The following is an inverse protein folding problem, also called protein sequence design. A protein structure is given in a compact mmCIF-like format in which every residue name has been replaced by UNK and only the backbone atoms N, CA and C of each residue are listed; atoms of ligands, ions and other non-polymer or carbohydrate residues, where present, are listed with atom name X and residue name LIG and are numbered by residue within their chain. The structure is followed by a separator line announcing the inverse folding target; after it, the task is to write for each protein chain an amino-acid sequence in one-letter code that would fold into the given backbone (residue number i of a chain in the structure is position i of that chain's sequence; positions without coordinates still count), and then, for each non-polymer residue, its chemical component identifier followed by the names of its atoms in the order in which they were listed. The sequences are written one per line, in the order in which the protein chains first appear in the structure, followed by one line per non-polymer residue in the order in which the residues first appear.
data_IF_687652300225
#
_entry.id   IF_687652300225
#
_cell.length_a   1.000
_cell.length_b   1.000
_cell.length_c   1.000
_cell.angle_alpha   90.00
_cell.angle_beta   90.00
_cell.angle_gamma   90.00
#
_symmetry.space_group_name_H-M   'P 1'
#
loop_
_entity.id
_entity.type
_entity.pdbx_description
1 polymer ?
#
# COMPACT_ATOMS: atom_id res chain seq x y z
N UNK A 1 1.25 3.77 11.01
CA UNK A 1 1.92 3.31 11.74
C UNK A 1 3.23 2.70 12.11
N UNK A 2 3.70 1.84 10.85
CA UNK A 2 4.51 1.77 10.17
C UNK A 2 5.77 2.54 10.10
N UNK A 3 5.45 3.35 9.19
CA UNK A 3 6.40 4.32 9.18
C UNK A 3 6.60 5.55 10.47
N UNK A 4 5.90 5.52 11.21
CA UNK A 4 5.86 6.63 12.05
C UNK A 4 6.56 6.13 13.32
N UNK A 5 6.82 4.66 13.85
CA UNK A 5 7.10 4.29 14.54
C UNK A 5 8.53 3.69 14.36
N UNK A 6 10.02 4.22 14.60
CA UNK A 6 10.82 3.52 14.41
C UNK A 6 10.97 1.94 14.53
N UNK A 7 10.95 1.57 15.38
CA UNK A 7 10.80 0.23 15.51
C UNK A 7 10.14 -0.56 14.39
N UNK A 8 8.80 -0.62 14.21
CA UNK A 8 8.16 -0.42 13.09
C UNK A 8 8.20 -0.28 11.92
N UNK A 9 9.02 0.76 11.72
CA UNK A 9 9.59 0.98 10.51
C UNK A 9 11.01 -0.33 10.28
N UNK A 10 11.66 -0.91 11.16
CA UNK A 10 12.80 -1.87 10.59
C UNK A 10 12.22 -2.81 10.06
N UNK A 11 10.62 -3.78 10.64
CA UNK A 11 9.88 -4.57 10.20
C UNK A 11 9.46 -3.98 9.05
N UNK A 12 8.73 -2.93 8.56
CA UNK A 12 8.30 -2.44 7.34
C UNK A 12 9.05 -1.99 6.13
N UNK A 13 10.41 -1.59 6.30
CA UNK A 13 11.18 -1.24 5.05
C UNK A 13 11.66 -2.72 4.48
N UNK A 14 11.34 -4.11 5.00
CA UNK A 14 11.53 -5.24 4.10
C UNK A 14 10.50 -5.40 2.96
N UNK A 15 9.42 -4.61 3.23
CA UNK A 15 8.56 -4.39 1.82
C UNK A 15 8.62 -3.38 0.95
N UNK A 16 9.68 -2.42 1.33
CA UNK A 16 10.30 -1.30 0.73
C UNK A 16 11.65 -1.78 -0.08
N UNK A 17 12.32 -2.44 0.56
CA UNK A 17 13.78 -2.99 0.15
C UNK A 17 13.62 -3.35 -1.57
N UNK A 18 12.64 -3.87 -1.68
CA UNK A 18 12.15 -4.28 -3.14
C UNK A 18 12.75 -3.52 -4.05
N UNK A 19 13.39 -3.58 -5.38
CA UNK A 19 14.77 -2.63 -6.32
C UNK A 19 13.42 -2.52 -7.31
N UNK A 20 12.85 -3.78 -7.68
CA UNK A 20 12.40 -4.41 -8.97
C UNK A 20 10.75 -3.75 -9.22
N UNK A 21 10.25 -3.81 -7.67
CA UNK A 21 9.03 -3.18 -7.20
C UNK A 21 7.48 -4.07 -8.20
N UNK A 22 6.96 -5.03 -8.21
CA UNK A 22 6.13 -6.27 -8.84
C UNK A 22 5.25 -6.13 -7.78
N UNK A 23 4.09 -7.17 -8.51
CA UNK A 23 2.99 -7.68 -7.73
C UNK A 23 3.43 -8.61 -6.44
N UNK A 24 4.69 -8.93 -6.31
CA UNK A 24 5.62 -9.86 -5.18
C UNK A 24 5.92 -8.93 -4.22
N UNK A 25 5.96 -7.58 -4.62
CA UNK A 25 6.42 -6.45 -3.28
C UNK A 25 5.21 -6.25 -2.62
N UNK A 26 3.75 -6.99 -3.24
CA UNK A 26 2.49 -6.69 -2.34
C UNK A 26 2.64 -7.74 -1.18
N UNK A 27 3.34 -8.90 -1.43
CA UNK A 27 3.53 -10.07 -0.52
C UNK A 27 4.65 -9.70 0.41
N UNK A 28 6.10 -9.00 0.27
CA UNK A 28 6.90 -9.11 1.04
C UNK A 28 7.15 -8.56 2.19
N UNK A 29 6.25 -8.90 3.39
CA UNK A 29 6.61 -8.54 4.87
C UNK A 29 7.49 -8.92 6.00
N UNK A 30 7.86 -8.59 6.22
CA UNK A 30 8.59 -9.10 7.64
C UNK A 30 7.59 -10.60 8.58
N UNK A 31 7.76 -10.88 8.81
CA UNK A 31 7.05 -11.88 9.65
C UNK A 31 6.25 -12.06 10.51
N UNK A 32 6.88 -10.86 11.61
CA UNK A 32 6.64 -10.07 12.64
C UNK A 32 5.77 -8.91 12.22
N UNK A 33 5.76 -8.10 11.57
CA UNK A 33 4.95 -7.33 10.63
C UNK A 33 2.99 -8.17 10.42
N UNK A 34 3.08 -9.02 9.74
CA UNK A 34 2.13 -10.36 9.44
C UNK A 34 1.66 -10.68 10.98
N UNK A 35 2.24 -11.01 11.90
CA UNK A 35 1.55 -11.73 13.18
C UNK A 35 0.98 -10.26 13.87
N UNK A 36 1.80 -9.21 13.53
CA UNK A 36 1.56 -7.85 14.86
C UNK A 36 -0.27 -7.71 13.95
N UNK A 37 -0.11 -7.45 12.45
CA UNK A 37 -1.18 -7.08 11.58
C UNK A 37 -2.31 -7.87 12.25
N UNK A 38 -2.08 -8.99 12.04
CA UNK A 38 -3.04 -10.15 12.32
C UNK A 38 -3.61 -10.23 13.82
N UNK A 39 -3.02 -9.96 14.27
CA UNK A 39 -3.27 -9.72 16.11
C UNK A 39 -4.41 -9.13 16.36
N UNK A 40 -3.57 -7.54 15.64
CA UNK A 40 -4.67 -6.16 15.72
C UNK A 40 -5.96 -6.40 14.94
N UNK A 41 -5.90 -7.26 13.63
CA UNK A 41 -6.99 -7.76 12.61
C UNK A 41 -8.12 -8.69 13.72
N UNK A 42 -7.77 -9.42 14.25
CA UNK A 42 -8.56 -10.47 14.96
C UNK A 42 -9.21 -10.04 16.29
N UNK A 43 -8.35 -9.19 16.97
CA UNK A 43 -8.50 -8.24 18.58
C UNK A 43 -10.04 -7.51 17.91
N UNK A 44 -9.80 -6.77 16.89
CA UNK A 44 -11.19 -6.06 16.22
C UNK A 44 -12.11 -6.67 15.65
N UNK A 45 -11.91 -7.61 15.31
CA UNK A 45 -13.08 -8.75 15.06
C UNK A 45 -13.90 -9.45 15.71
N UNK A 46 -12.54 -9.41 16.77
CA UNK A 46 -13.37 -10.63 17.86
C UNK A 46 -13.89 -9.20 18.85
N UNK A 47 -13.46 -8.21 19.26
CA UNK A 47 -14.26 -6.72 19.92
C UNK A 47 -16.02 -6.29 19.02
N UNK A 48 -15.34 -6.26 17.80
CA UNK A 48 -16.77 -5.56 16.85
C UNK A 48 -17.74 -7.23 16.59
N UNK A 49 -17.83 -8.31 16.84
CA UNK A 49 -18.30 -9.65 16.20
C UNK A 49 -19.24 -9.22 14.72
N UNK A 50 -18.38 -9.09 13.76
CA UNK A 50 -19.01 -8.75 12.23
C UNK A 50 -19.20 -9.93 11.61
N UNK A 51 -20.20 -10.13 10.93
CA UNK A 51 -20.33 -11.44 10.47
C UNK A 51 -19.03 -12.16 9.28
N UNK A 52 -18.82 -13.49 9.99
CA UNK A 52 -17.65 -13.93 8.78
C UNK A 52 -17.83 -13.76 7.73
N UNK A 53 -18.82 -13.79 7.07
CA UNK A 53 -18.59 -13.38 5.39
C UNK A 53 -18.24 -12.14 5.00
N UNK A 54 -18.20 -10.90 6.13
CA UNK A 54 -17.73 -9.22 6.07
C UNK A 54 -15.81 -9.64 6.17
N UNK A 55 -15.88 -10.25 6.71
CA UNK A 55 -14.12 -10.56 7.26
C UNK A 55 -13.70 -10.68 5.71
N UNK A 56 -14.18 -12.21 5.59
CA UNK A 56 -13.99 -12.67 4.20
C UNK A 56 -13.78 -12.14 2.75
N UNK A 57 -15.10 -11.13 2.75
CA UNK A 57 -14.80 -10.11 1.93
C UNK A 57 -13.82 -9.05 1.96
N UNK A 58 -13.52 -8.89 3.34
CA UNK A 58 -12.90 -7.63 3.37
C UNK A 58 -10.98 -8.20 3.53
N UNK A 59 -10.62 -9.29 3.53
CA UNK A 59 -9.67 -10.33 3.42
C UNK A 59 -8.96 -10.26 1.64
N UNK A 60 -10.16 -10.99 0.98
CA UNK A 60 -10.15 -10.54 -0.57
C UNK A 60 -9.65 -9.53 -0.60
N UNK A 61 -10.64 -8.23 -0.32
CA UNK A 61 -10.33 -7.13 -1.00
C UNK A 61 -8.92 -6.30 -0.56
N UNK A 62 -8.46 -6.58 0.35
CA UNK A 62 -7.50 -6.50 1.24
C UNK A 62 -5.86 -7.15 0.06
N UNK A 63 -6.14 -8.36 -0.22
CA UNK A 63 -5.10 -8.89 -0.54
C UNK A 63 -5.00 -8.58 -2.02
N UNK A 64 -6.42 -8.24 -3.09
CA UNK A 64 -6.28 -8.14 -4.08
C UNK A 64 -5.78 -6.61 -4.44
N UNK A 65 -6.45 -5.70 -3.92
CA UNK A 65 -5.51 -4.56 -3.82
C UNK A 65 -4.07 -4.59 -3.30
N UNK A 66 -3.74 -4.83 -2.63
CA UNK A 66 -2.42 -5.37 -2.27
C UNK A 66 -1.33 -5.73 -3.66
N UNK A 67 -1.96 -6.78 -4.81
CA UNK A 67 -1.38 -7.14 -5.88
C UNK A 67 -1.55 -5.65 -6.94
N UNK A 68 -2.40 -5.22 -6.84
CA UNK A 68 -2.95 -4.33 -7.29
C UNK A 68 -2.13 -2.92 -7.42
N UNK A 69 -2.24 -2.80 -6.01
CA UNK A 69 -1.02 -1.29 -6.16
C UNK A 69 -0.04 -1.65 -6.20
N UNK A 70 0.48 -2.83 -6.16
CA UNK A 70 2.14 -3.21 -6.61
C UNK A 70 2.14 -3.82 -8.19
N UNK A 71 0.85 -3.48 -8.81
CA UNK A 71 1.24 -4.36 -10.09
C UNK A 71 2.27 -3.56 -10.92
N UNK A 72 2.75 -3.80 -11.96
CA UNK A 72 3.19 -3.42 -13.03
C UNK A 72 2.61 -3.44 -14.38
N UNK A 73 1.56 -2.66 -13.77
CA UNK A 73 0.47 -2.43 -14.90
C UNK A 73 0.38 -0.94 -15.12
N UNK A 74 0.86 -0.38 -16.52
CA UNK A 74 0.74 0.66 -16.76
C UNK A 74 -0.53 1.26 -17.30
N UNK A 75 -1.45 2.52 -16.36
CA UNK A 75 -2.28 2.70 -16.78
C UNK A 75 -2.63 4.18 -17.26
N UNK A 76 -2.88 4.46 -18.67
CA UNK A 76 -3.23 5.80 -19.02
C UNK A 76 -4.07 6.95 -18.02
N UNK A 77 -2.82 8.21 -18.47
CA UNK A 77 -2.72 9.12 -17.41
C UNK A 77 -4.66 10.12 -17.07
N UNK A 78 -5.07 9.78 -17.79
CA UNK A 78 -6.36 10.26 -18.11
C UNK A 78 -7.02 9.18 -16.99
N UNK A 79 -7.28 7.97 -17.17
CA UNK A 79 -8.05 6.99 -16.66
C UNK A 79 -7.47 7.06 -15.10
N UNK A 80 -6.06 6.85 -14.96
CA UNK A 80 -5.45 7.12 -13.72
C UNK A 80 -6.27 8.07 -12.56
N UNK A 81 -6.01 9.40 -13.58
CA UNK A 81 -6.74 10.72 -12.84
C UNK A 81 -7.88 10.34 -12.23
N UNK A 82 -9.04 9.64 -13.06
CA UNK A 82 -10.57 9.31 -12.40
C UNK A 82 -10.11 8.08 -11.47
N UNK A 83 -9.71 6.99 -11.58
CA UNK A 83 -9.55 5.63 -10.72
C UNK A 83 -8.82 6.29 -9.44
N UNK A 84 -7.86 7.28 -9.38
CA UNK A 84 -7.31 7.64 -7.57
C UNK A 84 -8.49 8.51 -7.02
N UNK A 85 -9.80 8.30 -7.43
CA UNK A 85 -11.14 9.00 -6.53
C UNK A 85 -11.30 7.75 -5.79
N UNK A 86 -11.08 6.35 -6.31
CA UNK A 86 -12.07 5.69 -5.78
C UNK A 86 -10.75 4.44 -5.40
N UNK A 87 -9.74 3.91 -6.09
CA UNK A 87 -9.06 2.93 -6.05
C UNK A 87 -7.23 3.76 -5.72
N UNK A 88 -6.42 2.78 -4.75
CA UNK A 88 -5.24 3.07 -4.97
C UNK A 88 -4.48 2.79 -6.04
N UNK A 89 -4.24 3.14 -7.21
CA UNK A 89 -3.17 2.79 -8.27
C UNK A 89 -1.98 2.58 -7.98
N UNK A 90 -1.56 1.85 -9.10
CA UNK A 90 0.12 1.64 -8.97
C UNK A 90 1.01 2.75 -8.59
N UNK A 91 0.56 3.11 -10.10
CA UNK A 91 1.79 4.47 -9.60
C UNK A 91 1.43 5.54 -8.78
N UNK A 92 0.50 5.15 -7.74
CA UNK A 92 0.06 6.55 -6.68
C UNK A 92 1.11 5.99 -5.57
N UNK A 93 0.74 4.03 -5.66
CA UNK A 93 1.28 3.55 -4.34
C UNK A 93 3.07 3.41 -4.30
N UNK A 94 3.02 3.80 -5.74
CA UNK A 94 4.96 3.51 -6.21
C UNK A 94 5.32 4.77 -5.58
N UNK A 95 4.61 6.22 -5.28
CA UNK A 95 5.10 7.35 -4.16
C UNK A 95 5.41 7.17 -3.16
N UNK A 96 4.68 6.18 -2.60
CA UNK A 96 4.94 5.49 -0.78
C UNK A 96 5.87 4.90 -0.88
N UNK A 97 6.45 4.40 -2.01
CA UNK A 97 7.46 3.17 -2.28
C UNK A 97 8.99 4.18 -2.87
N UNK A 98 8.89 5.61 -2.80
CA UNK A 98 10.19 6.11 -3.40
C UNK A 98 10.96 6.21 -2.12
N UNK A 99 12.34 6.06 -2.75
CA UNK A 99 13.65 6.37 -1.94
C UNK A 99 13.70 7.74 -0.93
N UNK A 100 12.42 8.64 -1.72
CA UNK A 100 12.44 10.09 -0.98
C UNK A 100 12.12 10.19 0.03
N UNK A 101 12.51 10.34 0.97
CA UNK A 101 11.20 10.56 2.23
C UNK A 101 10.16 11.27 2.52
N UNK A 102 10.15 12.22 2.16
CA UNK A 102 8.46 12.87 1.75
C UNK A 102 8.07 12.38 1.01
N UNK A 103 8.46 11.31 -0.42
CA UNK A 103 7.56 10.61 -0.73
C UNK A 103 6.87 9.38 0.00
N UNK A 104 7.98 8.64 0.99
CA UNK A 104 7.74 7.27 1.11
C UNK A 104 6.92 7.72 1.98
N UNK A 105 7.05 9.08 3.04
CA UNK A 105 5.90 8.79 4.15
C UNK A 105 4.65 9.93 4.05
N UNK A 106 4.31 9.64 2.68
CA UNK A 106 3.01 9.91 2.04
C UNK A 106 2.17 9.03 1.54
N UNK A 107 1.06 8.73 1.21
CA UNK A 107 0.07 7.83 0.08
C UNK A 107 -0.26 6.23 1.44
N UNK A 108 -0.26 6.61 2.58
CA UNK A 108 -0.22 4.72 3.12
C UNK A 108 -1.09 4.03 2.70
N UNK A 109 -2.97 4.76 2.87
CA UNK A 109 -3.76 4.37 1.79
C UNK A 109 -3.60 2.57 1.12
N UNK A 110 -4.48 2.14 0.97
CA UNK A 110 -4.55 0.47 0.81
C UNK A 110 -5.55 0.20 0.10
N UNK A 111 -6.84 -0.05 0.24
CA UNK A 111 -7.80 0.07 -0.28
C UNK A 111 -8.38 1.21 -0.83
N UNK A 112 -8.72 2.25 0.14
CA UNK A 112 -9.41 3.23 -0.70
C UNK A 112 -8.10 4.59 -0.65
N UNK A 113 -8.40 5.32 -1.41
CA UNK A 113 -7.38 6.38 -1.37
C UNK A 113 -7.61 7.57 -0.58
N UNK A 114 -6.92 8.13 0.59
CA UNK A 114 -7.61 8.66 1.57
C UNK A 114 -7.50 10.18 1.21
N UNK A 115 -7.69 11.30 1.82
CA UNK A 115 -7.88 12.90 1.39
C UNK A 115 -6.63 13.47 0.09
N UNK A 116 -5.45 13.05 -0.01
CA UNK A 116 -4.39 12.34 -0.36
C UNK A 116 -4.64 12.41 -2.23
N UNK A 117 -5.43 11.91 -2.50
CA UNK A 117 -5.74 11.41 -3.79
C UNK A 117 -5.43 13.26 -4.72
N UNK A 118 -5.38 13.86 -4.30
CA UNK A 118 -5.24 14.96 -5.21
C UNK A 118 -4.00 15.54 -5.67
N UNK A 119 -3.10 15.21 -4.47
CA UNK A 119 -1.25 15.90 -4.71
C UNK A 119 -0.91 14.50 -5.31
N UNK A 120 -0.55 13.60 -5.93
CA UNK A 120 0.11 12.90 -5.86
C UNK A 120 0.52 12.95 -7.21
N UNK A 121 2.18 13.36 -7.60
CA UNK A 121 2.13 13.54 -9.04
C UNK A 121 1.73 12.41 -10.03
N UNK A 122 1.17 12.61 -11.40
CA UNK A 122 0.65 11.58 -12.15
C UNK A 122 1.50 11.10 -13.32
N UNK A 123 2.72 11.74 -13.04
CA UNK A 123 3.96 11.24 -13.85
C UNK A 123 5.38 10.94 -13.41
N UNK A 124 5.75 11.84 -12.37
CA UNK A 124 7.06 12.34 -12.27
C UNK A 124 7.80 11.01 -11.25
N UNK A 125 6.81 9.88 -10.73
CA UNK A 125 7.43 9.27 -9.90
C UNK A 125 8.19 8.18 -10.08
N UNK A 126 7.78 7.80 -11.87
CA UNK A 126 8.55 6.46 -12.71
C UNK A 126 9.95 6.40 -12.84
N UNK A 127 10.56 7.76 -13.00
CA UNK A 127 11.65 8.42 -13.13
C UNK A 127 13.23 8.45 -12.19
N UNK A 128 11.91 8.66 -11.26
CA UNK A 128 12.42 9.26 -9.37
C UNK A 128 12.75 8.17 -8.99
N UNK A 129 12.09 7.45 -8.45
CA UNK A 129 12.18 6.32 -7.53
C UNK A 129 12.86 4.96 -7.99
N UNK A 130 13.38 4.95 -9.26
CA UNK A 130 13.64 3.73 -9.87
C UNK A 130 15.78 4.05 -10.05
N UNK A 131 16.14 5.59 -9.32
CA UNK A 131 17.57 5.67 -9.63
C UNK A 131 18.05 5.10 -8.34
N UNK A 132 18.86 4.17 -8.30
CA UNK A 132 19.94 4.15 -7.07
C UNK A 132 20.54 5.08 -6.60
#
# INVERSE_FOLDING_TARGET
MFHAVPALWRLHRMHHADLEFDVTTGLRFHPVEILLSMGIKLGVVLALGPPAIAVFAFEILLNATSMFNHGNVRIQSGLDRVLRWFVVTPDMHRVHHSIYPPETNSNFGFNLPGGIAFWAPTALSRERSMRP
#
